data_IF_499265173050
#
_entry.id   IF_499265173050
#
_cell.length_a   1.000
_cell.length_b   1.000
_cell.length_c   1.000
_cell.angle_alpha   90.00
_cell.angle_beta   90.00
_cell.angle_gamma   90.00
#
_symmetry.space_group_name_H-M   'P 1'
#
loop_
_entity.id
_entity.type
_entity.pdbx_description
1 polymer ?
#
# COMPACT_ATOMS: atom_id res chain seq x y z
N UNK A 1 -2.40 47.39 -12.83
CA UNK A 1 -1.36 47.04 -11.37
C UNK A 1 -1.83 47.84 -10.01
N UNK A 2 -2.81 46.75 -8.99
CA UNK A 2 -3.59 47.15 -7.87
C UNK A 2 -2.26 47.22 -6.69
N UNK A 3 -1.81 46.71 -7.09
CA UNK A 3 -0.69 45.59 -5.93
C UNK A 3 0.67 45.70 -6.19
N UNK A 4 1.55 46.70 -4.73
CA UNK A 4 3.05 46.46 -5.58
C UNK A 4 3.78 45.42 -5.32
N UNK A 5 3.65 44.64 -4.06
CA UNK A 5 3.69 43.26 -3.94
C UNK A 5 3.38 42.00 -4.44
N UNK A 6 1.83 42.17 -4.68
CA UNK A 6 1.21 41.10 -4.40
C UNK A 6 0.78 40.98 -5.92
N UNK A 7 1.30 40.47 -6.62
CA UNK A 7 1.39 40.87 -8.38
C UNK A 7 1.15 39.53 -9.23
N UNK A 8 0.78 38.41 -8.71
CA UNK A 8 0.44 37.16 -9.17
C UNK A 8 -0.65 37.12 -9.14
N UNK A 9 -1.03 35.75 -9.52
CA UNK A 9 -3.13 35.25 -9.59
C UNK A 9 -3.49 35.86 -8.24
N UNK A 10 -5.22 36.21 -8.11
CA UNK A 10 -5.35 36.49 -6.90
C UNK A 10 -5.56 35.06 -6.01
N UNK A 11 -5.50 34.07 -6.45
CA UNK A 11 -5.85 33.22 -5.30
C UNK A 11 -4.22 32.65 -4.79
N UNK A 12 -3.15 33.28 -5.15
CA UNK A 12 -1.50 33.09 -4.79
C UNK A 12 -1.68 33.16 -3.29
N UNK A 13 -1.09 32.09 -2.65
CA UNK A 13 -1.10 32.82 -1.22
C UNK A 13 -0.25 33.97 -0.51
N UNK A 14 -0.24 34.38 0.11
CA UNK A 14 1.06 35.46 0.95
C UNK A 14 2.42 34.79 1.01
N UNK A 15 1.94 33.35 1.47
CA UNK A 15 3.78 32.52 2.03
C UNK A 15 4.38 32.33 0.02
N UNK A 16 3.52 31.75 -0.57
CA UNK A 16 4.13 31.95 -1.94
C UNK A 16 4.47 33.00 -2.53
N UNK A 17 4.94 34.03 -2.02
CA UNK A 17 5.87 35.49 -2.08
C UNK A 17 6.68 35.55 -0.94
N UNK A 18 6.87 34.53 -0.24
CA UNK A 18 8.81 34.24 0.70
C UNK A 18 9.85 34.49 -0.45
N UNK A 19 9.39 33.31 -0.95
CA UNK A 19 10.82 32.72 -1.70
C UNK A 19 11.00 33.99 -3.01
N UNK A 20 10.09 34.55 -3.47
CA UNK A 20 10.25 35.65 -4.29
C UNK A 20 11.17 36.65 -3.84
N UNK A 21 10.97 37.13 -2.36
CA UNK A 21 11.91 38.39 -1.99
C UNK A 21 12.64 38.03 -1.60
N UNK A 22 12.78 36.64 -0.97
CA UNK A 22 14.09 36.26 -0.14
C UNK A 22 15.49 36.56 -1.54
N UNK A 23 14.88 35.75 -2.60
CA UNK A 23 15.36 36.02 -3.83
C UNK A 23 15.68 37.11 -4.24
N UNK A 24 14.58 38.27 -4.61
CA UNK A 24 14.96 39.19 -5.18
C UNK A 24 16.41 40.52 -4.30
N UNK A 25 16.07 39.65 -3.35
CA UNK A 25 17.37 40.31 -1.88
C UNK A 25 18.50 39.83 -2.19
N UNK A 26 18.82 38.77 -3.07
CA UNK A 26 20.06 37.86 -3.31
C UNK A 26 20.01 36.83 -2.45
N UNK A 27 19.05 35.84 -2.29
CA UNK A 27 19.08 34.88 -1.16
C UNK A 27 20.04 33.57 -1.99
N UNK A 28 21.19 32.98 -1.26
CA UNK A 28 22.04 32.31 -2.04
C UNK A 28 21.20 30.82 -2.66
N UNK A 29 20.51 30.26 -1.88
CA UNK A 29 20.26 28.53 -2.38
C UNK A 29 18.41 29.11 -2.70
N UNK A 30 18.11 29.18 -3.73
CA UNK A 30 16.03 29.45 -3.88
C UNK A 30 15.92 27.76 -4.10
N UNK A 31 16.74 26.75 -4.19
CA UNK A 31 16.10 25.27 -3.99
C UNK A 31 15.53 25.17 -2.61
N UNK A 32 16.03 25.58 -1.63
CA UNK A 32 15.15 25.69 -0.29
C UNK A 32 13.58 25.98 0.10
N UNK A 33 13.43 27.08 -1.11
CA UNK A 33 11.75 26.88 -1.08
C UNK A 33 11.43 26.08 -1.97
N UNK A 34 11.63 25.75 -2.86
CA UNK A 34 11.09 24.45 -2.98
C UNK A 34 10.76 23.32 -2.28
N UNK A 35 12.75 22.91 -1.57
CA UNK A 35 12.25 21.72 -1.13
C UNK A 35 11.43 22.20 0.56
N UNK A 36 11.27 23.10 1.01
CA UNK A 36 10.42 23.46 2.14
C UNK A 36 8.67 22.97 1.55
N UNK A 37 8.62 23.75 0.36
CA UNK A 37 7.38 23.60 0.27
C UNK A 37 6.71 21.95 0.24
N UNK A 38 7.79 21.41 -0.94
CA UNK A 38 7.37 19.84 -0.70
C UNK A 38 7.20 18.87 0.13
N UNK A 39 8.32 19.29 1.50
CA UNK A 39 8.53 18.86 2.75
C UNK A 39 7.21 18.80 3.64
N UNK A 40 6.66 20.37 3.49
CA UNK A 40 5.51 20.55 4.07
C UNK A 40 4.33 20.10 3.26
N UNK A 41 3.83 19.75 2.13
CA UNK A 41 3.09 18.98 1.42
C UNK A 41 3.05 17.49 2.38
N UNK A 42 4.20 16.87 2.18
CA UNK A 42 4.47 15.46 2.41
C UNK A 42 3.76 15.52 3.88
N UNK A 43 4.36 16.46 4.80
CA UNK A 43 3.85 16.33 6.42
C UNK A 43 2.74 16.27 6.05
N UNK A 44 1.81 17.32 5.54
CA UNK A 44 0.11 17.36 5.51
C UNK A 44 -0.02 16.18 5.50
N UNK A 45 0.08 15.32 4.56
CA UNK A 45 -0.06 14.37 4.02
C UNK A 45 0.05 13.08 5.03
N UNK A 46 1.26 12.76 5.27
CA UNK A 46 1.20 11.84 6.68
C UNK A 46 0.46 12.08 7.92
N UNK A 47 0.33 13.59 8.33
CA UNK A 47 -0.79 13.48 9.64
C UNK A 47 -1.74 13.07 9.28
N UNK A 48 -2.24 13.32 7.98
CA UNK A 48 -3.70 12.59 7.45
C UNK A 48 -3.47 10.88 7.58
N UNK A 49 -2.27 10.46 7.30
CA UNK A 49 -2.27 9.11 7.25
C UNK A 49 -2.33 8.88 8.88
N UNK A 50 -1.80 9.08 9.83
CA UNK A 50 -1.70 9.21 11.10
C UNK A 50 -2.81 9.41 11.80
N UNK A 51 -3.51 10.39 11.38
CA UNK A 51 -5.05 10.46 12.05
C UNK A 51 -6.11 9.77 11.42
N UNK A 52 -5.95 8.79 10.66
CA UNK A 52 -6.48 7.52 9.81
C UNK A 52 -6.38 6.22 10.77
N UNK A 53 -5.12 6.18 11.20
CA UNK A 53 -4.31 5.00 11.93
C UNK A 53 -4.86 4.80 13.34
N UNK A 54 -5.16 6.09 13.59
CA UNK A 54 -5.37 6.30 14.94
C UNK A 54 -7.07 6.64 15.56
N UNK A 55 -7.40 6.34 14.31
CA UNK A 55 -9.58 6.13 14.54
C UNK A 55 -9.48 4.43 14.09
N UNK A 56 -10.17 4.18 15.22
CA UNK A 56 -10.86 4.13 16.07
C UNK A 56 -10.10 4.68 17.44
N UNK A 57 -8.92 4.02 18.01
CA UNK A 57 -7.54 3.79 18.89
C UNK A 57 -6.85 4.71 18.39
N UNK A 58 -6.51 5.65 19.46
CA UNK A 58 -4.54 5.79 19.56
C UNK A 58 -4.11 5.29 20.05
N UNK A 59 -2.34 5.34 19.44
CA UNK A 59 -1.21 5.13 19.83
C UNK A 59 -1.10 4.15 21.73
N UNK A 60 -1.27 5.02 22.23
CA UNK A 60 -1.74 4.30 23.93
C UNK A 60 -2.44 3.73 23.79
N UNK A 61 -4.29 3.64 23.21
CA UNK A 61 -4.65 2.68 23.42
C UNK A 61 -4.84 1.47 22.85
N UNK A 62 -4.31 1.60 22.16
CA UNK A 62 -3.59 -0.02 20.95
C UNK A 62 -2.43 -0.65 22.38
N UNK A 63 -1.57 -0.16 22.40
CA UNK A 63 -0.37 -0.49 23.46
C UNK A 63 -1.14 -0.95 24.79
N UNK A 64 -2.02 -0.13 25.21
CA UNK A 64 -2.67 -0.89 26.64
C UNK A 64 -3.69 -1.88 25.84
N UNK A 65 -4.68 -2.19 24.62
CA UNK A 65 -5.07 -3.17 24.59
C UNK A 65 -4.18 -4.64 24.36
N UNK A 66 -2.91 -4.14 23.88
CA UNK A 66 -2.17 -5.26 23.48
C UNK A 66 -1.68 -5.67 25.38
N UNK A 67 -1.21 -5.15 26.03
CA UNK A 67 -0.79 -5.43 27.03
C UNK A 67 -1.97 -6.36 28.19
N UNK A 68 -3.29 -6.13 27.75
CA UNK A 68 -4.57 -6.63 28.58
C UNK A 68 -4.37 -7.97 27.53
N UNK A 69 -4.74 -8.15 25.69
CA UNK A 69 -4.50 -9.60 25.15
C UNK A 69 -3.33 -10.47 25.47
N UNK A 70 -2.19 -9.77 25.27
CA UNK A 70 -0.96 -10.47 25.98
C UNK A 70 -1.28 -11.50 27.46
N UNK A 71 -1.81 -10.60 28.38
CA UNK A 71 -2.44 -10.98 29.81
C UNK A 71 -2.98 -12.53 29.29
N UNK A 72 -4.52 -12.27 28.84
CA UNK A 72 -5.50 -13.38 28.47
C UNK A 72 -4.29 -14.41 27.95
N UNK A 73 -3.75 -13.95 26.91
CA UNK A 73 -3.03 -14.85 26.17
C UNK A 73 -2.75 -16.06 27.37
N UNK A 74 -1.80 -15.34 28.09
CA UNK A 74 -0.97 -15.68 28.61
C UNK A 74 -1.75 -16.86 29.90
N UNK A 75 -2.64 -16.08 30.40
CA UNK A 75 -3.81 -16.90 31.20
C UNK A 75 -4.59 -18.25 30.70
N UNK A 76 -4.76 -18.06 29.67
CA UNK A 76 -5.61 -18.95 28.30
C UNK A 76 -4.56 -20.43 28.07
N UNK A 77 -3.19 -19.83 27.90
CA UNK A 77 -2.13 -20.76 27.86
C UNK A 77 -2.30 -21.71 29.24
N UNK A 78 -2.34 -21.24 30.24
CA UNK A 78 -1.91 -21.73 31.49
C UNK A 78 -3.21 -22.79 31.58
N UNK A 79 -4.69 -22.24 31.37
CA UNK A 79 -5.28 -23.15 31.43
C UNK A 79 -5.58 -24.27 30.58
N UNK A 80 -4.72 -24.18 29.76
CA UNK A 80 -4.92 -25.31 28.18
C UNK A 80 -4.05 -26.52 29.12
N UNK A 81 -2.59 -26.09 29.24
CA UNK A 81 -1.18 -26.59 29.78
C UNK A 81 -1.63 -27.32 31.35
N UNK A 82 -2.73 -26.92 31.96
CA UNK A 82 -2.97 -27.19 33.03
C UNK A 82 -4.45 -27.82 33.18
N UNK A 83 -4.83 -27.96 31.75
CA UNK A 83 -5.85 -29.06 31.36
C UNK A 83 -5.47 -30.31 31.50
N UNK A 84 -5.66 -31.18 33.23
CA UNK A 84 -5.11 -32.59 33.40
C UNK A 84 -7.13 -33.38 32.53
N UNK A 85 -6.87 -34.21 31.18
CA UNK A 85 -7.72 -35.55 31.39
C UNK A 85 -7.73 -36.03 32.64
N UNK A 86 -8.68 -37.10 32.76
CA UNK A 86 -8.46 -38.04 34.05
C UNK A 86 -8.07 -38.53 33.69
N UNK A 87 -7.33 -39.58 34.40
CA UNK A 87 -7.00 -41.17 34.67
C UNK A 87 -7.81 -41.81 34.07
N UNK A 88 -8.64 -41.59 34.01
CA UNK A 88 -10.40 -42.75 33.45
C UNK A 88 -10.20 -42.54 31.59
N UNK A 89 -9.68 -40.84 31.41
CA UNK A 89 -9.55 -40.87 30.11
C UNK A 89 -8.13 -41.76 29.04
N UNK A 90 -6.79 -41.54 29.50
CA UNK A 90 -6.16 -42.59 29.43
C UNK A 90 -6.21 -43.87 29.25
N UNK A 91 -7.34 -44.25 30.03
CA UNK A 91 -7.83 -46.05 30.05
C UNK A 91 -8.48 -46.04 29.15
N UNK A 92 -9.68 -45.26 28.52
CA UNK A 92 -10.88 -45.01 27.37
C UNK A 92 -9.99 -44.94 25.82
N UNK A 93 -8.59 -44.25 25.94
CA UNK A 93 -8.13 -43.72 24.93
C UNK A 93 -7.28 -45.04 24.47
N UNK A 94 -6.55 -46.01 25.66
CA UNK A 94 -5.87 -46.81 25.43
C UNK A 94 -6.68 -48.51 24.61
N UNK A 95 -8.00 -48.85 25.25
CA UNK A 95 -9.30 -49.33 24.59
C UNK A 95 -9.94 -49.21 23.46
N UNK A 96 -10.04 -47.70 23.13
CA UNK A 96 -9.65 -47.80 22.05
C UNK A 96 -8.90 -47.93 20.76
N UNK A 97 -7.66 -48.05 21.09
CA UNK A 97 -6.23 -48.19 20.61
C UNK A 97 -6.60 -49.14 20.14
N UNK A 98 -6.50 -50.06 21.27
CA UNK A 98 -6.62 -51.75 21.26
C UNK A 98 -8.23 -52.56 20.13
N UNK A 99 -9.10 -51.88 20.57
CA UNK A 99 -10.34 -52.31 19.30
C UNK A 99 -10.00 -51.67 18.03
N UNK A 100 -9.45 -50.74 18.04
CA UNK A 100 -8.98 -50.18 16.45
C UNK A 100 -7.66 -51.28 15.89
N UNK A 101 -6.89 -51.44 16.80
CA UNK A 101 -6.05 -52.85 16.85
C UNK A 101 -6.72 -54.21 16.04
N UNK A 102 -7.63 -54.42 16.95
CA UNK A 102 -8.50 -55.64 16.70
C UNK A 102 -9.45 -55.49 15.42
N UNK A 103 -10.19 -54.69 15.39
CA UNK A 103 -10.60 -54.20 13.92
C UNK A 103 -9.93 -54.33 12.76
N UNK A 104 -8.82 -53.49 12.56
CA UNK A 104 -7.88 -53.67 11.86
C UNK A 104 -7.39 -55.09 11.05
N UNK A 105 -7.28 -56.00 12.26
CA UNK A 105 -6.94 -57.24 12.27
C UNK A 105 -7.95 -58.45 11.89
N UNK A 106 -8.75 -58.57 12.38
CA UNK A 106 -10.16 -58.71 11.52
C UNK A 106 -10.40 -58.47 10.27
N UNK A 107 -10.11 -56.83 9.88
CA UNK A 107 -10.95 -56.64 8.21
C UNK A 107 -9.99 -57.64 7.10
N UNK A 108 -7.71 -57.06 7.70
CA UNK A 108 -7.33 -58.10 6.90
C UNK A 108 -7.59 -59.68 7.20
N UNK A 109 -8.00 -60.73 8.47
CA UNK A 109 -8.45 -61.46 8.35
C UNK A 109 -9.46 -62.13 7.04
N UNK A 110 -10.27 -61.19 6.90
CA UNK A 110 -11.93 -61.12 6.08
C UNK A 110 -11.34 -61.44 4.93
N UNK A 111 -10.45 -60.19 4.94
CA UNK A 111 -9.89 -60.38 2.99
C UNK A 111 -8.97 -60.82 2.49
N UNK A 112 -8.14 -61.68 3.89
CA UNK A 112 -7.47 -62.88 3.11
C UNK A 112 -8.36 -63.85 2.90
N UNK A 113 -9.29 -64.05 3.92
CA UNK A 113 -10.46 -65.33 3.68
C UNK A 113 -11.48 -65.10 2.35
N UNK A 114 -11.56 -63.95 1.80
CA UNK A 114 -12.19 -63.12 0.64
C UNK A 114 -11.68 -64.02 -0.51
N UNK A 115 -9.88 -63.23 -0.57
CA UNK A 115 -9.61 -63.72 -1.41
C UNK A 115 -9.49 -65.33 -1.75
N UNK A 116 -9.22 -65.97 -0.79
CA UNK A 116 -9.31 -67.88 -0.51
C UNK A 116 -10.22 -68.00 -1.35
N UNK A 117 -11.90 -67.43 -1.26
CA UNK A 117 -12.93 -67.82 -1.52
C UNK A 117 -13.29 -67.72 -2.84
N UNK A 118 -12.92 -66.74 -3.43
CA UNK A 118 -12.41 -65.81 -5.09
C UNK A 118 -11.90 -67.28 -5.52
N UNK A 119 -10.73 -67.11 -4.93
CA UNK A 119 -9.56 -67.97 -6.20
C UNK A 119 -10.18 -69.56 -6.15
N UNK A 120 -11.17 -70.05 -5.18
CA UNK A 120 -11.23 -71.65 -5.45
C UNK A 120 -12.74 -71.22 -6.15
N UNK A 121 -13.39 -70.35 -6.42
CA UNK A 121 -14.14 -70.09 -7.41
C UNK A 121 -14.07 -70.07 -8.58
N UNK A 122 -12.90 -69.01 -8.79
CA UNK A 122 -12.45 -69.40 -10.21
C UNK A 122 -12.15 -70.63 -10.58
N UNK A 123 -11.21 -71.54 -9.43
CA UNK A 123 -10.51 -72.53 -9.61
C UNK A 123 -12.00 -73.69 -10.17
N UNK A 124 -12.64 -73.64 -9.52
CA UNK A 124 -14.21 -74.09 -10.26
C UNK A 124 -14.76 -73.71 -11.51
N UNK A 125 -14.91 -72.98 -11.56
CA UNK A 125 -15.17 -72.41 -13.27
C UNK A 125 -14.52 -73.00 -14.03
N UNK A 126 -12.86 -72.67 -13.64
CA UNK A 126 -11.73 -72.94 -14.62
C UNK A 126 -12.13 -74.77 -15.00
N UNK A 127 -12.05 -75.92 -14.36
CA UNK A 127 -12.03 -76.87 -13.98
C UNK A 127 -13.81 -77.16 -14.38
N UNK A 128 -14.80 -76.33 -14.62
CA UNK A 128 -15.67 -76.84 -15.46
C UNK A 128 -15.73 -76.68 -16.54
N UNK A 129 -15.42 -75.24 -16.77
CA UNK A 129 -15.00 -75.31 -18.35
C UNK A 129 -14.05 -75.74 -18.88
N UNK A 130 -13.13 -75.87 -18.73
CA UNK A 130 -12.02 -77.49 -19.10
C UNK A 130 -12.27 -78.49 -19.41
N UNK A 131 -13.72 -78.58 -18.56
CA UNK A 131 -14.48 -80.38 -19.10
C UNK A 131 -15.47 -80.29 -20.52
N UNK A 132 -15.89 -78.91 -20.35
CA UNK A 132 -16.67 -78.70 -21.47
C UNK A 132 -15.66 -78.60 -23.11
N UNK A 133 -14.69 -78.08 -22.68
CA UNK A 133 -13.86 -77.69 -24.23
C UNK A 133 -13.02 -78.89 -24.63
N UNK A 134 -13.14 -79.76 -24.30
CA UNK A 134 -12.62 -80.98 -24.74
C UNK A 134 -13.52 -81.33 -26.42
N UNK A 135 -12.51 -81.10 -27.11
CA UNK A 135 -13.49 -81.40 -28.77
C UNK A 135 -13.02 -82.70 -29.00
N UNK A 136 -14.38 -83.40 -28.17
CA UNK A 136 -14.95 -84.69 -28.56
C UNK A 136 -14.36 -85.26 -29.81
N UNK A 137 -14.78 -84.71 -30.89
CA UNK A 137 -14.30 -85.13 -32.25
C UNK A 137 -13.04 -85.41 -32.44
N UNK A 138 -12.23 -84.08 -32.34
CA UNK A 138 -10.85 -84.51 -32.61
C UNK A 138 -10.13 -85.56 -31.71
N UNK A 139 -10.49 -85.67 -30.50
CA UNK A 139 -9.59 -86.45 -29.21
C UNK A 139 -10.06 -88.24 -29.74
N UNK A 140 -11.49 -88.16 -30.14
CA UNK A 140 -12.03 -89.43 -30.71
C UNK A 140 -11.13 -89.81 -32.11
N UNK A 141 -11.24 -88.89 -33.23
CA UNK A 141 -10.79 -88.91 -34.26
C UNK A 141 -9.05 -89.47 -34.19
N UNK A 142 -8.60 -89.34 -33.22
CA UNK A 142 -7.56 -89.42 -33.01
C UNK A 142 -7.38 -91.19 -32.41
N UNK A 143 -8.11 -91.39 -31.63
CA UNK A 143 -7.96 -92.37 -31.33
C UNK A 143 -8.62 -94.02 -31.86
N UNK A 144 -9.43 -93.20 -33.29
CA UNK A 144 -9.56 -93.82 -33.85
C UNK A 144 -8.59 -94.50 -35.13
N UNK A 145 -7.66 -93.49 -35.33
CA UNK A 145 -6.67 -93.55 -36.11
C UNK A 145 -5.35 -94.11 -35.00
N UNK A 146 -5.32 -93.66 -33.70
CA UNK A 146 -3.98 -94.75 -32.80
C UNK A 146 -4.52 -96.44 -32.90
N UNK A 147 -6.11 -96.72 -33.04
CA UNK A 147 -6.40 -97.81 -33.46
C UNK A 147 -6.16 -98.81 -34.62
N UNK A 148 -5.71 -98.00 -35.24
CA UNK A 148 -5.76 -98.88 -36.42
C UNK A 148 -4.20 -99.48 -36.24
N UNK A 149 -3.19 -98.42 -35.94
CA UNK A 149 -1.93 -98.79 -35.47
C UNK A 149 -1.44 -99.80 -34.53
N UNK A 150 -2.34 -99.78 -33.61
CA UNK A 150 -2.18 -100.17 -32.29
C UNK A 150 -3.17 -101.56 -32.43
N UNK A 151 -2.98 -102.89 -32.51
CA UNK A 151 -4.27 -103.85 -32.28
C UNK A 151 -4.74 -103.96 -30.73
N UNK A 152 -4.44 -103.54 -29.72
CA UNK A 152 -4.64 -103.72 -28.26
C UNK A 152 -4.42 -102.61 -28.03
N UNK A 153 -5.15 -101.21 -28.07
CA UNK A 153 -5.21 -100.43 -27.02
C UNK A 153 -5.71 -100.82 -25.55
N UNK A 154 -5.57 -100.69 -24.61
CA UNK A 154 -5.42 -100.93 -23.74
C UNK A 154 -6.83 -100.65 -22.33
N UNK A 155 -7.17 -99.50 -23.05
CA UNK A 155 -8.59 -98.96 -22.78
C UNK A 155 -9.46 -98.35 -23.94
N UNK A 156 -10.35 -98.19 -23.54
CA UNK A 156 -11.51 -97.35 -24.68
C UNK A 156 -11.74 -95.97 -24.01
N UNK A 157 -11.64 -95.37 -25.58
CA UNK A 157 -11.68 -93.73 -25.00
C UNK A 157 -12.62 -93.09 -24.13
N UNK A 158 -13.60 -94.40 -24.40
CA UNK A 158 -15.22 -93.75 -23.41
C UNK A 158 -14.86 -94.42 -22.17
N UNK A 159 -13.73 -94.96 -21.41
CA UNK A 159 -13.69 -95.49 -20.14
C UNK A 159 -12.25 -94.41 -19.64
N UNK A 160 -11.99 -93.12 -20.52
CA UNK A 160 -10.55 -92.25 -20.27
C UNK A 160 -11.29 -90.77 -19.94
N UNK A 161 -12.31 -90.68 -20.70
CA UNK A 161 -13.21 -89.52 -20.77
C UNK A 161 -14.02 -89.84 -19.77
N UNK A 162 -14.92 -90.96 -19.27
CA UNK A 162 -15.40 -91.18 -17.92
C UNK A 162 -14.54 -91.40 -16.73
N UNK A 163 -13.24 -91.32 -16.82
CA UNK A 163 -12.50 -91.38 -16.22
C UNK A 163 -11.91 -90.04 -15.78
N UNK A 164 -11.62 -88.79 -15.83
CA UNK A 164 -10.81 -87.50 -16.31
C UNK A 164 -12.57 -86.75 -15.87
N UNK A 165 -13.68 -87.10 -16.30
CA UNK A 165 -15.22 -86.34 -15.91
C UNK A 165 -15.02 -86.57 -14.41
N UNK A 166 -15.20 -87.81 -13.99
CA UNK A 166 -15.23 -88.27 -12.43
C UNK A 166 -14.15 -87.84 -11.77
N UNK A 167 -13.05 -87.90 -12.53
CA UNK A 167 -12.25 -86.75 -11.96
C UNK A 167 -12.50 -85.47 -11.43
N UNK A 168 -13.06 -84.65 -12.55
CA UNK A 168 -13.01 -82.92 -12.39
C UNK A 168 -14.17 -82.87 -11.26
N UNK A 169 -15.16 -84.33 -11.41
CA UNK A 169 -16.41 -84.00 -10.54
C UNK A 169 -16.11 -84.40 -9.31
N UNK A 170 -14.92 -85.16 -9.08
CA UNK A 170 -14.71 -85.31 -7.74
C UNK A 170 -13.99 -83.88 -7.05
N UNK A 171 -12.94 -83.49 -7.70
CA UNK A 171 -11.82 -82.02 -7.70
C UNK A 171 -13.28 -80.70 -7.38
N UNK A 172 -13.93 -80.90 -8.05
CA UNK A 172 -14.88 -79.81 -7.69
C UNK A 172 -15.60 -79.86 -6.46
N UNK A 173 -16.14 -80.82 -6.23
CA UNK A 173 -16.81 -81.52 -4.69
C UNK A 173 -16.20 -81.01 -4.18
N UNK A 174 -14.79 -81.65 -3.88
CA UNK A 174 -13.76 -81.36 -2.93
C UNK A 174 -13.31 -80.08 -2.62
N UNK A 175 -13.70 -79.29 -3.57
CA UNK A 175 -13.58 -77.82 -3.52
C UNK A 175 -14.84 -76.63 -2.85
N UNK A 176 -15.66 -77.17 -3.31
CA UNK A 176 -16.98 -76.42 -3.15
C UNK A 176 -17.20 -76.75 -1.72
N UNK A 177 -16.70 -78.09 -1.02
CA UNK A 177 -16.75 -78.50 0.31
C UNK A 177 -15.69 -77.59 1.38
N UNK A 178 -14.49 -77.05 1.30
CA UNK A 178 -13.62 -76.65 1.19
C UNK A 178 -13.81 -74.88 1.38
N UNK A 179 -15.04 -74.62 0.55
CA UNK A 179 -15.22 -73.07 0.00
C UNK A 179 -16.14 -73.04 0.84
N UNK A 180 -17.16 -74.16 1.26
CA UNK A 180 -18.48 -73.99 2.72
C UNK A 180 -17.71 -73.67 3.56
N UNK A 181 -16.53 -74.41 4.21
CA UNK A 181 -15.92 -74.24 5.31
C UNK A 181 -15.29 -72.38 5.37
N UNK A 182 -14.60 -72.24 4.27
CA UNK A 182 -14.44 -70.67 4.14
C UNK A 182 -15.20 -69.46 4.28
N UNK A 183 -16.78 -69.67 3.75
CA UNK A 183 -17.40 -69.19 3.88
C UNK A 183 -18.23 -69.08 5.60
N UNK A 184 -18.18 -70.19 6.05
CA UNK A 184 -18.93 -70.37 7.52
C UNK A 184 -17.44 -69.29 8.33
N UNK A 185 -16.16 -69.76 8.04
CA UNK A 185 -15.08 -68.92 8.56
C UNK A 185 -15.33 -67.56 8.50
N UNK A 186 -15.75 -67.45 7.32
CA UNK A 186 -15.94 -65.72 7.17
C UNK A 186 -16.61 -65.10 7.75
N UNK A 187 -18.09 -65.68 8.16
CA UNK A 187 -19.47 -64.99 8.53
C UNK A 187 -18.74 -64.91 10.20
N UNK A 188 -18.36 -65.85 10.46
CA UNK A 188 -17.38 -65.73 12.07
C UNK A 188 -16.78 -64.53 12.00
N UNK A 189 -15.52 -64.41 11.53
CA UNK A 189 -14.95 -63.36 11.44
C UNK A 189 -15.58 -62.03 11.29
N UNK A 190 -15.97 -61.90 10.57
CA UNK A 190 -17.61 -60.73 10.50
C UNK A 190 -18.35 -60.10 11.41
N UNK A 191 -19.02 -61.49 12.24
CA UNK A 191 -19.69 -61.37 13.41
C UNK A 191 -19.02 -60.61 14.35
N UNK A 192 -17.71 -61.36 14.49
CA UNK A 192 -16.56 -60.59 15.87
C UNK A 192 -16.03 -58.86 15.05
N UNK A 193 -16.11 -58.79 13.74
CA UNK A 193 -15.77 -57.38 13.12
C UNK A 193 -16.74 -55.93 13.52
N UNK A 194 -17.97 -56.78 13.43
CA UNK A 194 -19.54 -55.98 13.69
C UNK A 194 -19.51 -55.71 14.98
N UNK A 195 -19.65 -56.43 16.02
CA UNK A 195 -19.04 -56.65 17.35
C UNK A 195 -18.18 -55.70 17.95
N UNK A 196 -17.07 -55.45 17.17
CA UNK A 196 -15.61 -54.25 17.49
C UNK A 196 -16.17 -53.54 17.31
N UNK A 197 -17.17 -53.18 15.80
CA UNK A 197 -17.56 -51.86 15.57
C UNK A 197 -18.17 -51.36 16.74
N UNK A 198 -19.32 -52.10 17.01
CA UNK A 198 -20.35 -51.41 17.81
C UNK A 198 -19.59 -51.00 18.91
N UNK A 199 -18.85 -51.91 19.75
CA UNK A 199 -17.66 -51.49 20.76
C UNK A 199 -17.38 -50.34 21.01
N UNK A 200 -16.87 -50.00 19.64
CA UNK A 200 -16.18 -48.99 19.65
C UNK A 200 -16.74 -47.66 19.43
N UNK A 201 -18.07 -47.77 18.65
CA UNK A 201 -18.86 -46.85 18.67
C UNK A 201 -19.37 -46.35 20.00
N UNK A 202 -19.89 -47.34 20.71
CA UNK A 202 -20.19 -47.07 22.33
C UNK A 202 -18.94 -46.68 23.06
N UNK A 203 -17.67 -46.73 23.07
CA UNK A 203 -17.06 -46.35 23.96
C UNK A 203 -16.57 -44.60 22.96
N UNK A 204 -16.72 -44.68 21.89
CA UNK A 204 -16.74 -43.18 21.03
C UNK A 204 -17.76 -41.91 21.33
N UNK A 205 -19.01 -42.70 22.20
CA UNK A 205 -19.90 -41.88 22.39
C UNK A 205 -20.18 -41.78 23.78
N UNK A 206 -19.66 -42.54 24.44
CA UNK A 206 -19.17 -42.13 26.08
C UNK A 206 -18.17 -41.13 26.19
N UNK A 207 -17.13 -41.37 25.33
CA UNK A 207 -16.14 -40.47 25.53
C UNK A 207 -16.77 -38.64 25.20
N UNK A 208 -17.66 -38.58 24.11
CA UNK A 208 -18.00 -37.49 23.51
C UNK A 208 -18.83 -36.79 24.59
N UNK A 209 -19.72 -37.62 25.21
CA UNK A 209 -20.35 -36.91 26.66
C UNK A 209 -20.08 -36.96 28.04
N UNK A 210 -18.89 -36.88 27.89
CA UNK A 210 -18.14 -36.66 29.04
C UNK A 210 -17.40 -35.42 29.08
N UNK A 211 -17.72 -33.73 27.98
CA UNK A 211 -17.22 -32.76 27.72
C UNK A 211 -15.73 -32.36 27.69
N UNK A 212 -15.14 -33.05 28.18
CA UNK A 212 -13.55 -32.77 28.34
C UNK A 212 -13.39 -32.15 27.19
N UNK A 213 -13.27 -32.82 26.71
CA UNK A 213 -12.24 -32.86 24.71
C UNK A 213 -12.91 -31.54 23.57
N UNK A 214 -14.28 -31.48 24.01
CA UNK A 214 -15.11 -30.08 23.86
C UNK A 214 -14.81 -28.38 24.11
N UNK A 215 -14.45 -28.93 25.56
CA UNK A 215 -14.01 -27.83 26.41
C UNK A 215 -12.53 -27.51 26.18
N UNK A 216 -12.03 -28.47 25.89
CA UNK A 216 -10.29 -28.01 25.37
C UNK A 216 -10.21 -27.39 23.79
N UNK A 217 -11.10 -27.97 22.86
CA UNK A 217 -11.48 -27.38 21.56
C UNK A 217 -11.68 -26.07 22.04
N UNK A 218 -12.48 -25.39 22.69
CA UNK A 218 -13.80 -23.70 23.35
C UNK A 218 -12.01 -23.14 23.49
N UNK A 219 -11.52 -23.92 24.62
CA UNK A 219 -9.87 -22.80 24.62
C UNK A 219 -9.23 -22.35 23.94
N UNK A 220 -8.66 -23.60 22.98
CA UNK A 220 -8.21 -23.62 22.06
C UNK A 220 -8.46 -22.40 20.94
N UNK A 221 -9.86 -22.65 20.49
CA UNK A 221 -10.47 -20.79 19.81
C UNK A 221 -10.93 -19.92 20.50
N UNK A 222 -10.55 -19.85 21.84
CA UNK A 222 -10.47 -18.42 22.24
C UNK A 222 -8.85 -18.12 22.44
N UNK A 223 -8.35 -19.03 22.82
CA UNK A 223 -6.78 -19.07 22.17
C UNK A 223 -6.19 -18.41 20.82
N UNK A 224 -6.50 -18.99 20.10
CA UNK A 224 -6.67 -18.66 18.44
C UNK A 224 -7.28 -16.67 18.14
N UNK A 225 -8.46 -16.71 18.87
CA UNK A 225 -9.44 -15.54 19.01
C UNK A 225 -8.52 -14.65 19.33
N UNK A 226 -8.05 -14.64 20.84
CA UNK A 226 -6.77 -13.55 21.74
C UNK A 226 -5.29 -13.11 20.57
N UNK A 227 -4.66 -14.63 19.72
CA UNK A 227 -3.76 -14.25 18.82
C UNK A 227 -4.28 -13.68 17.46
N UNK A 228 -5.16 -13.83 17.01
CA UNK A 228 -5.27 -12.76 15.71
C UNK A 228 -5.62 -11.70 16.45
N UNK A 229 -6.16 -11.49 17.13
CA UNK A 229 -6.45 -9.84 18.01
C UNK A 229 -5.33 -9.24 18.28
N UNK A 230 -4.22 -10.15 18.72
CA UNK A 230 -2.77 -9.44 19.00
C UNK A 230 -2.53 -9.42 17.55
N UNK A 231 -2.27 -10.10 16.72
CA UNK A 231 -2.19 -9.46 15.40
C UNK A 231 -2.20 -8.19 14.66
N UNK A 232 -3.60 -8.37 14.95
CA UNK A 232 -3.87 -6.80 14.15
C UNK A 232 -3.77 -5.41 15.32
N UNK A 233 -3.64 -5.70 16.19
CA UNK A 233 -3.21 -5.01 16.96
C UNK A 233 -1.51 -4.29 16.86
N UNK A 234 -1.10 -4.96 16.96
CA UNK A 234 0.76 -4.92 16.31
C UNK A 234 0.78 -4.50 15.11
N UNK A 235 -0.15 -4.95 13.68
CA UNK A 235 -0.10 -4.52 12.44
C UNK A 235 -0.33 -3.24 12.84
N UNK A 236 -1.13 -3.08 13.38
CA UNK A 236 -1.87 -1.27 13.82
C UNK A 236 -1.02 -0.26 14.48
N UNK A 237 -0.30 -0.78 15.52
CA UNK A 237 1.14 0.07 16.29
C UNK A 237 2.51 -0.15 15.35
N UNK A 238 2.28 -1.05 14.13
CA UNK A 238 3.64 -0.86 13.23
C UNK A 238 3.40 0.29 12.52
N UNK A 239 2.27 0.21 11.65
CA UNK A 239 1.74 1.53 11.20
C UNK A 239 1.58 3.28 11.49
N UNK A 240 1.49 3.01 13.10
CA UNK A 240 1.91 4.16 13.45
C UNK A 240 2.69 4.70 14.01
N UNK A 241 4.00 3.52 14.01
CA UNK A 241 4.86 3.80 14.53
C UNK A 241 5.72 4.38 13.27
N UNK A 242 5.98 3.59 12.44
CA UNK A 242 5.99 3.77 11.00
C UNK A 242 6.20 5.30 10.19
N UNK A 243 4.44 5.31 10.55
CA UNK A 243 4.10 6.89 10.20
C UNK A 243 4.99 8.41 10.79
N UNK A 244 5.12 7.87 12.09
CA UNK A 244 5.14 8.53 13.03
C UNK A 244 7.37 9.04 13.20
N UNK A 245 7.83 7.92 12.47
CA UNK A 245 8.98 8.02 12.32
C UNK A 245 9.12 8.78 10.92
N UNK A 246 8.30 8.91 9.96
CA UNK A 246 9.15 9.45 8.71
C UNK A 246 8.07 10.68 8.90
N UNK A 247 6.99 11.81 9.67
CA UNK A 247 6.69 12.73 10.40
C UNK A 247 7.86 13.43 11.20
N UNK A 248 8.80 12.68 12.09
CA UNK A 248 9.43 12.77 12.93
C UNK A 248 11.28 13.33 11.79
N UNK A 249 11.25 12.79 10.67
CA UNK A 249 12.14 12.87 9.66
C UNK A 249 11.72 13.86 8.78
N UNK A 250 11.17 14.48 8.61
CA UNK A 250 10.22 15.35 7.88
C UNK A 250 10.25 16.85 8.52
N UNK A 251 10.02 16.62 9.86
CA UNK A 251 10.02 17.43 10.92
C UNK A 251 11.75 18.33 11.05
N UNK A 252 12.56 17.22 11.15
CA UNK A 252 13.77 17.86 11.27
C UNK A 252 14.33 18.67 10.24
N UNK A 253 13.53 17.89 9.05
CA UNK A 253 15.00 18.56 7.91
C UNK A 253 13.78 19.75 7.84
N UNK A 254 12.74 20.30 7.82
CA UNK A 254 11.97 21.79 7.96
C UNK A 254 12.52 22.70 8.84
N UNK A 255 12.79 21.83 9.64
CA UNK A 255 13.78 22.37 11.17
C UNK A 255 14.94 22.87 10.40
N UNK A 256 16.08 22.24 9.91
CA UNK A 256 16.65 22.55 9.32
C UNK A 256 17.32 23.59 8.21
N UNK A 257 16.08 23.41 7.16
CA UNK A 257 15.58 24.46 6.36
C UNK A 257 15.21 25.71 6.81
N UNK A 258 14.14 25.72 7.82
CA UNK A 258 13.76 27.16 8.45
C UNK A 258 15.15 27.93 9.47
N UNK A 259 16.12 27.05 10.13
CA UNK A 259 17.36 27.50 10.31
C UNK A 259 18.66 27.94 9.22
N UNK A 260 18.51 27.23 7.94
CA UNK A 260 18.90 27.90 7.04
C UNK A 260 18.41 29.68 6.62
N UNK A 261 17.42 29.88 6.49
CA UNK A 261 16.54 31.07 6.04
C UNK A 261 16.60 31.81 7.14
N UNK A 262 16.59 31.45 8.71
CA UNK A 262 16.53 32.52 9.76
C UNK A 262 18.04 33.04 9.88
N UNK A 263 18.81 32.34 8.91
CA UNK A 263 20.15 32.83 9.66
C UNK A 263 20.46 33.88 8.29
N UNK A 264 19.76 33.80 7.01
CA UNK A 264 20.03 34.67 6.19
C UNK A 264 18.82 35.87 6.45
N UNK A 265 17.78 35.94 7.50
CA UNK A 265 17.18 37.15 7.79
C UNK A 265 17.88 38.20 8.17
N UNK A 266 19.03 38.20 9.08
CA UNK A 266 20.02 39.21 9.61
C UNK A 266 20.66 40.29 8.31
N UNK A 267 20.74 39.51 6.80
CA UNK A 267 21.56 40.14 5.76
C UNK A 267 20.45 40.58 4.99
N UNK A 268 19.51 39.52 5.08
CA UNK A 268 17.64 40.16 4.35
C UNK A 268 17.41 41.51 5.12
N UNK A 269 17.72 41.66 6.35
CA UNK A 269 17.46 42.79 6.82
C UNK A 269 18.04 43.91 6.69
N UNK A 270 19.34 43.45 6.28
CA UNK A 270 20.11 45.12 6.48
C UNK A 270 20.08 45.43 4.80
N UNK A 271 19.50 44.25 3.79
CA UNK A 271 19.13 45.33 2.15
C UNK A 271 18.21 44.91 2.18
N UNK A 272 16.94 45.01 2.83
CA UNK A 272 15.93 45.43 2.95
C UNK A 272 16.32 47.68 3.54
N UNK A 273 17.01 47.16 4.71
CA UNK A 273 17.47 49.03 5.36
C UNK A 273 18.14 49.65 3.74
N UNK A 274 19.05 48.95 3.39
CA UNK A 274 19.41 49.69 1.83
C UNK A 274 18.51 50.22 1.00
N UNK A 275 17.35 48.87 0.76
CA UNK A 275 16.59 49.47 -0.24
C UNK A 275 15.58 50.45 0.11
N UNK A 276 15.56 50.87 1.46
CA UNK A 276 14.39 51.51 2.48
C UNK A 276 14.44 53.07 1.81
N UNK A 277 16.11 52.95 1.74
CA UNK A 277 16.74 54.31 1.81
C UNK A 277 16.79 55.07 0.30
N UNK A 278 16.59 54.18 -0.50
CA UNK A 278 16.15 54.91 -1.90
C UNK A 278 14.80 54.79 -2.03
N UNK A 279 13.35 53.79 -1.69
CA UNK A 279 12.07 53.40 -1.86
C UNK A 279 11.76 54.48 -1.24
N UNK A 280 11.93 55.00 -0.11
CA UNK A 280 11.79 56.38 1.18
C UNK A 280 12.34 57.78 0.07
N UNK A 281 12.79 58.05 -0.19
CA UNK A 281 13.61 58.89 -1.03
C UNK A 281 12.65 59.07 -2.27
N UNK A 282 12.40 57.97 -2.97
CA UNK A 282 11.50 58.12 -4.63
C UNK A 282 10.14 58.61 -4.01
N UNK A 283 9.64 57.51 -2.94
CA UNK A 283 8.11 57.82 -2.82
C UNK A 283 7.97 59.13 -2.54
N UNK A 284 8.85 60.09 -1.78
CA UNK A 284 8.74 61.35 -1.43
C UNK A 284 8.93 62.14 -2.66
N UNK A 285 9.78 61.87 -3.26
CA UNK A 285 10.25 63.09 -4.74
C UNK A 285 8.80 62.92 -5.53
N UNK A 286 8.69 61.94 -5.63
CA UNK A 286 6.96 61.31 -6.73
C UNK A 286 6.01 62.22 -5.85
N UNK A 287 5.20 61.44 -4.60
CA UNK A 287 4.07 61.18 -4.51
C UNK A 287 3.77 62.43 -2.92
N UNK A 288 5.24 62.79 -2.34
CA UNK A 288 5.17 63.20 -0.98
C UNK A 288 4.85 62.31 0.14
N UNK A 289 4.92 61.59 -0.01
CA UNK A 289 4.56 60.08 0.96
C UNK A 289 6.60 59.30 1.21
N UNK A 290 6.13 59.14 2.16
CA UNK A 290 7.79 58.11 2.58
C UNK A 290 6.65 56.41 2.78
N UNK A 291 7.20 55.61 1.82
CA UNK A 291 7.22 54.34 1.84
C UNK A 291 7.94 52.98 2.43
N UNK A 292 7.72 52.50 3.14
CA UNK A 292 8.81 51.10 3.15
C UNK A 292 8.26 49.92 3.04
N UNK A 293 9.18 49.12 2.58
CA UNK A 293 9.15 47.54 2.39
C UNK A 293 9.46 47.10 4.14
N UNK A 294 8.64 46.78 4.52
CA UNK A 294 8.69 45.03 5.38
C UNK A 294 8.22 43.75 5.61
N UNK A 295 9.13 43.24 6.91
CA UNK A 295 7.75 41.85 6.73
C UNK A 295 7.76 41.27 8.34
N UNK A 296 7.14 40.44 8.28
CA UNK A 296 6.76 39.83 9.64
C UNK A 296 6.46 38.42 9.79
N UNK A 297 7.66 37.58 10.82
CA UNK A 297 7.58 36.24 10.57
C UNK A 297 5.72 35.63 11.08
N UNK A 298 5.35 35.24 10.57
CA UNK A 298 3.81 34.33 10.61
C UNK A 298 4.51 33.40 11.61
N UNK A 299 4.27 32.94 12.63
CA UNK A 299 4.55 31.84 14.24
C UNK A 299 3.34 30.55 13.08
N UNK A 300 2.24 30.44 12.83
CA UNK A 300 1.58 29.49 12.48
C UNK A 300 1.84 28.64 11.57
N UNK A 301 2.60 29.20 10.51
CA UNK A 301 2.95 28.53 8.79
C UNK A 301 4.78 29.02 8.95
N UNK A 302 5.29 29.22 10.17
CA UNK A 302 6.78 29.70 9.97
C UNK A 302 7.30 30.49 8.46
N UNK A 303 6.46 31.02 8.56
CA UNK A 303 6.95 32.19 6.87
C UNK A 303 6.71 33.34 6.84
N UNK A 304 7.57 34.45 6.27
CA UNK A 304 7.74 35.60 6.35
C UNK A 304 6.70 36.38 5.01
N UNK A 305 5.98 37.41 5.54
CA UNK A 305 4.47 38.06 4.96
C UNK A 305 5.35 39.17 4.45
N UNK A 306 5.77 39.74 3.95
CA UNK A 306 6.14 41.18 2.94
C UNK A 306 4.66 42.24 3.16
N UNK A 307 5.09 43.51 3.58
CA UNK A 307 3.84 44.58 3.58
C UNK A 307 5.05 45.76 2.90
N UNK A 308 4.11 46.64 2.47
CA UNK A 308 4.71 47.92 2.17
C UNK A 308 4.15 48.86 2.91
N UNK A 309 4.40 49.75 4.10
CA UNK A 309 4.17 50.89 5.09
C UNK A 309 4.10 52.23 4.69
N UNK A 310 3.48 53.53 5.04
CA UNK A 310 3.42 54.42 4.85
C UNK A 310 3.59 54.79 6.25
N UNK A 311 4.78 56.02 5.82
CA UNK A 311 5.63 56.60 7.76
C UNK A 311 4.65 57.98 7.84
N UNK A 312 3.87 58.38 7.13
CA UNK A 312 2.94 59.66 7.56
C UNK A 312 1.74 58.89 7.63
N UNK A 313 1.13 57.97 7.82
CA UNK A 313 -0.37 57.52 7.92
C UNK A 313 -1.44 57.25 7.00
N UNK A 314 -2.43 56.82 6.91
CA UNK A 314 -3.33 56.73 5.78
C UNK A 314 -3.48 57.03 4.16
N UNK A 315 -3.36 55.74 3.57
CA UNK A 315 -3.33 56.48 2.19
C UNK A 315 -4.33 56.21 1.49
N UNK A 316 -4.61 57.34 0.44
CA UNK A 316 -5.83 57.73 -0.71
C UNK A 316 -5.36 56.75 -1.90
N UNK A 317 -6.47 56.09 -2.20
CA UNK A 317 -6.66 55.18 -3.28
C UNK A 317 -5.78 55.37 -4.67
N UNK A 318 -5.49 56.93 -5.32
CA UNK A 318 -5.16 56.90 -5.85
C UNK A 318 -3.35 57.07 -6.55
N UNK A 319 -2.87 56.66 -5.24
CA UNK A 319 -1.41 57.06 -5.39
C UNK A 319 -0.19 55.82 -5.18
N UNK A 320 -1.56 54.78 -6.19
CA UNK A 320 -0.93 52.91 -5.70
C UNK A 320 0.22 52.68 -7.22
N UNK A 321 -0.12 53.28 -8.43
CA UNK A 321 1.13 53.22 -9.62
C UNK A 321 2.04 54.12 -9.39
N UNK A 322 1.73 55.15 -8.62
CA UNK A 322 3.58 55.39 -8.34
C UNK A 322 4.06 55.04 -7.23
N UNK A 323 3.44 54.33 -6.34
CA UNK A 323 4.30 53.69 -5.23
C UNK A 323 4.75 52.28 -6.26
N UNK A 324 4.39 52.05 -7.61
CA UNK A 324 4.87 50.67 -8.52
C UNK A 324 6.45 51.19 -8.63
N UNK A 325 5.98 52.83 -9.46
CA UNK A 325 7.01 53.26 -10.17
C UNK A 325 8.42 53.61 -9.26
N UNK A 326 8.05 53.80 -7.56
CA UNK A 326 8.53 54.26 -7.02
C UNK A 326 9.75 53.11 -6.28
N UNK A 327 8.90 51.97 -6.71
CA UNK A 327 9.47 50.60 -5.44
C UNK A 327 10.48 49.97 -6.63
N UNK A 328 9.55 49.74 -7.53
CA UNK A 328 11.01 49.45 -9.28
C UNK A 328 12.51 50.13 -10.03
N UNK A 329 12.09 51.76 -9.59
CA UNK A 329 13.17 52.34 -9.59
C UNK A 329 14.17 52.09 -8.67
N UNK A 330 13.43 51.96 -7.09
CA UNK A 330 14.39 52.02 -5.65
C UNK A 330 15.07 50.93 -6.18
N UNK A 331 14.28 49.78 -6.46
CA UNK A 331 15.08 48.18 -7.21
C UNK A 331 16.08 48.36 -7.64
N UNK A 332 16.36 49.17 -8.79
CA UNK A 332 17.21 49.15 -9.79
C UNK A 332 17.99 49.71 -9.08
N UNK A 333 18.22 50.95 -7.97
CA UNK A 333 19.35 51.53 -7.20
C UNK A 333 19.88 50.59 -5.85
N UNK A 334 18.88 50.15 -5.72
CA UNK A 334 19.49 49.10 -4.32
C UNK A 334 20.03 47.72 -5.15
N UNK A 335 20.03 47.53 -6.45
CA UNK A 335 20.86 45.89 -7.08
C UNK A 335 22.23 46.50 -7.24
N UNK A 336 22.04 48.07 -7.37
CA UNK A 336 23.06 48.56 -8.16
C UNK A 336 24.23 48.91 -6.98
N UNK A 337 23.31 49.29 -6.16
CA UNK A 337 24.69 49.67 -4.45
C UNK A 337 24.69 47.90 -4.11
N UNK A 338 24.18 47.35 -3.79
CA UNK A 338 24.17 46.09 -3.23
C UNK A 338 25.39 45.48 -4.34
N UNK A 339 25.38 45.47 -5.27
CA UNK A 339 26.33 44.63 -6.89
C UNK A 339 25.75 43.87 -7.12
N UNK A 340 23.90 43.40 -6.68
CA UNK A 340 23.61 42.34 -7.31
C UNK A 340 23.41 42.11 -9.01
N UNK A 341 23.55 40.89 -9.45
CA UNK A 341 23.17 40.77 -10.62
C UNK A 341 21.92 40.34 -11.36
N UNK A 342 21.24 41.70 -11.41
CA UNK A 342 19.80 41.48 -11.72
C UNK A 342 19.42 42.26 -13.15
N UNK A 343 18.28 42.02 -13.96
CA UNK A 343 18.22 43.21 -14.98
C UNK A 343 18.03 44.65 -14.59
N UNK A 344 18.27 45.69 -14.75
CA UNK A 344 18.69 47.29 -14.15
C UNK A 344 17.72 47.62 -15.23
N UNK A 345 16.97 47.50 -15.65
CA UNK A 345 15.55 47.71 -16.26
C UNK A 345 13.93 47.21 -16.08
N UNK A 346 12.90 48.24 -15.75
CA UNK A 346 11.78 48.36 -15.43
C UNK A 346 10.57 48.52 -16.93
N UNK A 347 9.85 47.29 -16.76
CA UNK A 347 9.12 48.05 -17.66
C UNK A 347 7.46 48.20 -17.30
N UNK A 348 6.65 48.70 -17.77
CA UNK A 348 5.35 49.46 -17.40
C UNK A 348 4.55 49.54 -18.71
N UNK A 349 2.98 49.11 -18.48
CA UNK A 349 2.50 49.13 -19.47
C UNK A 349 1.97 50.23 -19.50
N UNK A 350 1.34 50.48 -19.07
CA UNK A 350 0.76 52.34 -18.85
C UNK A 350 0.87 53.35 -17.78
N UNK A 351 1.05 54.44 -17.86
CA UNK A 351 1.14 56.03 -17.10
C UNK A 351 0.08 56.44 -17.16
N UNK A 352 -0.91 56.24 -18.08
CA UNK A 352 -2.45 57.49 -18.05
C UNK A 352 -3.03 58.07 -16.65
N UNK A 353 -2.77 57.23 -15.90
CA UNK A 353 -3.75 57.52 -14.69
C UNK A 353 -2.73 58.35 -13.93
N UNK A 354 -1.64 58.84 -13.92
CA UNK A 354 -0.41 59.17 -13.56
C UNK A 354 -0.54 61.09 -13.74
N UNK A 355 -0.76 61.78 -12.96
CA UNK A 355 -0.65 63.30 -12.90
C UNK A 355 0.84 63.45 -14.03
N UNK A 356 0.37 64.73 -15.10
CA UNK A 356 1.82 65.40 -16.11
C UNK A 356 2.69 65.54 -14.97
N UNK A 357 2.75 66.07 -13.66
CA UNK A 357 3.57 66.94 -13.14
C UNK A 357 4.41 65.34 -12.11
N UNK A 358 3.39 64.32 -12.06
CA UNK A 358 4.40 63.11 -11.69
C UNK A 358 5.26 62.86 -12.50
N UNK A 359 4.63 62.50 -14.03
CA UNK A 359 5.58 62.09 -15.12
C UNK A 359 6.69 62.81 -15.40
N UNK A 360 6.54 63.99 -14.96
CA UNK A 360 8.11 65.05 -15.09
C UNK A 360 8.96 64.32 -13.81
N UNK A 361 8.80 64.62 -12.78
CA UNK A 361 9.40 63.62 -11.92
C UNK A 361 9.78 62.60 -12.15
N UNK A 362 9.18 61.59 -12.77
CA UNK A 362 9.30 60.09 -12.83
C UNK A 362 10.38 60.20 -13.82
N UNK A 363 10.49 60.69 -14.66
CA UNK A 363 11.19 60.79 -15.60
C UNK A 363 12.79 61.59 -15.27
N UNK A 364 12.81 62.45 -14.98
CA UNK A 364 13.84 62.97 -14.23
C UNK A 364 14.75 62.06 -12.98
N UNK A 365 13.54 61.32 -12.53
CA UNK A 365 13.90 60.19 -11.58
C UNK A 365 14.81 58.98 -12.26
N UNK A 366 14.25 58.62 -13.25
CA UNK A 366 14.77 57.57 -14.23
C UNK A 366 15.94 57.99 -15.02
N UNK A 367 15.91 58.92 -15.12
CA UNK A 367 17.18 59.80 -15.57
C UNK A 367 18.58 59.75 -14.88
N UNK A 368 18.30 59.80 -13.61
CA UNK A 368 19.25 60.27 -12.55
C UNK A 368 19.88 58.68 -11.74
N UNK A 369 19.20 57.76 -12.07
CA UNK A 369 19.60 55.91 -11.78
C UNK A 369 20.69 55.44 -12.93
N UNK A 370 21.22 54.23 -12.53
CA UNK A 370 22.00 53.26 -13.55
C UNK A 370 21.16 52.37 -13.92
N UNK A 371 20.42 52.53 -14.67
CA UNK A 371 18.58 51.66 -15.15
C UNK A 371 18.55 52.03 -16.28
N UNK A 372 17.19 51.22 -16.54
CA UNK A 372 16.35 52.11 -17.79
C UNK A 372 15.05 51.62 -17.02
N UNK A 373 13.95 52.56 -17.59
CA UNK A 373 12.96 52.64 -17.41
C UNK A 373 11.83 53.05 -19.03
N UNK A 374 11.73 52.04 -18.97
CA UNK A 374 10.46 51.39 -20.36
C UNK A 374 9.27 51.71 -20.07
N UNK A 375 8.41 53.00 -20.85
CA UNK A 375 7.07 52.29 -20.73
C UNK A 375 6.50 52.89 -21.69
N UNK A 376 4.86 52.40 -21.73
CA UNK A 376 3.99 52.80 -22.49
C UNK A 376 3.05 53.77 -22.24
N UNK A 377 3.04 55.03 -23.17
CA UNK A 377 2.05 56.45 -22.99
C UNK A 377 1.79 56.78 -23.92
N UNK A 378 0.86 57.24 -24.33
CA UNK A 378 -0.05 58.33 -25.16
C UNK A 378 0.65 59.52 -25.11
N UNK A 379 1.19 59.88 -26.60
CA UNK A 379 1.76 61.28 -26.63
C UNK A 379 1.12 62.42 -26.32
N UNK A 380 0.12 62.68 -26.24
CA UNK A 380 -0.88 63.73 -25.49
C UNK A 380 -0.70 63.71 -24.44
N UNK A 381 -0.54 62.58 -23.38
CA UNK A 381 -0.22 62.50 -21.80
C UNK A 381 1.57 63.36 -21.47
N UNK A 382 2.39 63.25 -22.32
CA UNK A 382 3.60 63.60 -22.65
C UNK A 382 4.36 65.10 -23.36
N UNK A 383 3.50 65.48 -24.23
CA UNK A 383 3.25 67.02 -24.94
C UNK A 383 3.83 67.81 -24.63
N UNK A 384 3.99 67.71 -22.48
CA UNK A 384 4.75 69.19 -22.12
C UNK A 384 6.06 69.29 -21.89
N UNK A 385 6.57 67.91 -22.43
CA UNK A 385 7.97 67.37 -22.43
C UNK A 385 8.44 68.00 -23.67
N UNK A 386 8.36 68.20 -24.92
CA UNK A 386 8.46 69.05 -26.03
C UNK A 386 9.12 67.82 -26.72
N UNK A 387 8.96 68.39 -28.04
CA UNK A 387 8.82 66.72 -29.14
C UNK A 387 10.17 66.22 -29.36
N UNK A 388 11.48 66.92 -29.32
CA UNK A 388 12.66 66.68 -29.03
C UNK A 388 13.30 66.11 -28.14
N UNK A 389 12.86 65.93 -26.70
CA UNK A 389 12.89 65.34 -25.69
C UNK A 389 11.96 63.54 -25.82
N UNK A 390 10.86 63.66 -26.74
CA UNK A 390 9.92 62.77 -26.82
C UNK A 390 10.71 61.91 -28.25
N UNK A 391 11.07 62.82 -28.88
CA UNK A 391 11.95 61.63 -30.30
C UNK A 391 13.37 61.30 -29.81
N UNK A 392 14.02 61.98 -28.74
CA UNK A 392 14.98 61.17 -28.58
C UNK A 392 14.86 59.97 -27.82
N UNK A 393 14.00 60.18 -26.92
CA UNK A 393 13.30 58.87 -26.15
C UNK A 393 12.59 57.70 -26.06
N UNK A 394 12.04 57.82 -27.83
CA UNK A 394 10.74 56.99 -28.17
C UNK A 394 11.49 56.02 -29.02
N UNK A 395 11.78 54.66 -28.30
CA UNK A 395 12.29 53.70 -29.22
C UNK A 395 11.13 52.86 -30.34
N UNK A 396 9.91 53.11 -29.94
CA UNK A 396 8.74 52.83 -30.57
C UNK A 396 7.84 53.59 -30.74
N UNK A 397 7.05 53.87 -31.84
CA UNK A 397 5.78 55.08 -31.63
C UNK A 397 4.86 54.00 -33.07
N UNK A 398 3.69 54.17 -32.67
CA UNK A 398 2.52 53.81 -32.65
C UNK A 398 1.88 55.03 -33.40
N UNK A 399 1.89 55.45 -34.88
CA UNK A 399 1.19 56.69 -35.42
C UNK A 399 -0.27 56.41 -36.23
N UNK A 400 -1.05 57.02 -36.85
CA UNK A 400 -2.22 56.58 -37.96
C UNK A 400 -1.99 55.89 -39.47
N UNK A 401 -0.38 56.03 -39.65
CA UNK A 401 0.50 55.48 -40.15
C UNK A 401 1.03 54.44 -40.75
N UNK A 402 1.54 53.86 -39.19
CA UNK A 402 1.94 52.97 -38.74
C UNK A 402 1.21 52.25 -37.42
N UNK A 403 0.68 51.56 -37.77
CA UNK A 403 -0.13 50.85 -36.72
C UNK A 403 0.18 49.50 -36.65
N UNK A 404 1.27 48.89 -36.92
CA UNK A 404 1.80 47.39 -36.74
C UNK A 404 3.45 47.29 -36.64
N UNK A 405 3.76 48.83 -35.98
CA UNK A 405 4.96 48.63 -35.32
C UNK A 405 6.39 48.50 -36.24
N UNK A 406 5.81 47.99 -37.68
CA UNK A 406 6.97 47.53 -39.04
C UNK A 406 8.01 46.56 -38.44
N UNK A 407 7.96 45.99 -37.55
CA UNK A 407 9.28 45.40 -36.92
C UNK A 407 9.12 44.05 -37.52
#
# INVERSE_FOLDING_TARGET
>A
MSNTIMYLHKSTSPREYEPIFLFLFGFPEPTLFSNKSSLSREQKDYEKRLSVYEKPHSKNVIEQMLNVVNGNIVSEEIKINEFRLSDAYHHELENIRQIKSKISKLSTSISEVDLRIDLNQQTIEELTESSNEIDSDYVQNFYDDAAIYLPNLQKKFDDVLNFHSKMVENKVNFIEKYLSKLKQDRNELQKDLDKALFEESSLLQALSNSGTLNDLEVMRLELNRLLEQKGGLEASLQKINETTEQLQKISTNLEEINGKIERYIADFNEKVTVFNTFFSKYSKKLYEEEYIFSYEKKDSDEYYKFKIANISGNVGGGKKKGQVAAFDLAYISFINEVGLLFPQFVLHDSIEDIHANQIETLFSLANEINGQYVVAVLKDKIKFLGNDYINQNTILCLDQHNKFFRI
#
